data_IF_691379467454
#
_entry.id   IF_691379467454
#
_cell.length_a   1.000
_cell.length_b   1.000
_cell.length_c   1.000
_cell.angle_alpha   90.00
_cell.angle_beta   90.00
_cell.angle_gamma   90.00
#
_symmetry.space_group_name_H-M   'P 1'
#
loop_
_entity.id
_entity.type
_entity.pdbx_description
1 polymer ?
#
# COMPACT_ATOMS: atom_id res chain seq x y z
N UNK A 1 -4.75 -8.53 -27.96
CA UNK A 1 -3.52 -7.96 -27.45
C UNK A 1 -4.58 -6.71 -26.33
N UNK A 2 -4.05 -7.14 -24.98
CA UNK A 2 -4.59 -5.77 -23.64
C UNK A 2 -3.45 -4.79 -24.76
N UNK A 3 -4.13 -3.70 -24.85
CA UNK A 3 -3.51 -1.63 -24.67
C UNK A 3 -3.07 -1.93 -23.20
N UNK A 4 -1.47 -2.30 -22.94
CA UNK A 4 -0.63 -1.86 -21.69
C UNK A 4 -1.42 -0.52 -21.00
N UNK A 5 -2.08 -0.50 -19.90
CA UNK A 5 -1.85 0.77 -19.51
C UNK A 5 -1.22 1.15 -18.83
N UNK A 6 -1.15 2.80 -19.11
CA UNK A 6 0.24 3.66 -19.00
C UNK A 6 0.64 4.05 -17.72
N UNK A 7 1.26 3.47 -17.23
CA UNK A 7 1.49 3.83 -15.40
C UNK A 7 1.09 2.69 -14.99
N UNK A 8 0.85 1.45 -15.22
CA UNK A 8 0.30 0.42 -14.27
C UNK A 8 1.70 -0.26 -13.70
N UNK A 9 1.34 -0.99 -12.68
CA UNK A 9 2.17 -1.46 -11.80
C UNK A 9 1.84 -3.17 -12.04
N UNK A 10 2.32 -4.34 -12.59
CA UNK A 10 1.77 -5.16 -12.38
C UNK A 10 2.79 -6.61 -12.03
N UNK A 11 2.08 -7.65 -12.12
CA UNK A 11 3.21 -8.63 -11.82
C UNK A 11 1.99 -10.37 -12.69
N UNK A 12 2.95 -11.18 -13.03
CA UNK A 12 2.38 -11.98 -14.44
C UNK A 12 3.05 -13.47 -13.66
N UNK A 13 2.47 -14.23 -13.41
CA UNK A 13 2.68 -15.82 -12.89
C UNK A 13 4.06 -15.86 -12.11
N UNK A 14 3.48 -14.71 -11.00
CA UNK A 14 4.66 -14.61 -10.08
C UNK A 14 4.57 -15.74 -9.08
N UNK A 15 5.64 -16.33 -8.37
CA UNK A 15 5.91 -17.53 -7.99
C UNK A 15 6.86 -17.01 -6.31
N UNK A 16 6.81 -16.90 -5.47
CA UNK A 16 7.74 -17.04 -4.62
C UNK A 16 8.25 -18.40 -3.37
N UNK A 17 9.40 -18.32 -4.05
CA UNK A 17 9.65 -19.89 -2.60
C UNK A 17 10.82 -19.60 -1.95
N UNK A 18 11.08 -19.76 -0.91
CA UNK A 18 11.83 -20.37 0.64
C UNK A 18 12.58 -21.19 0.61
N UNK A 19 13.49 -22.36 0.21
CA UNK A 19 13.65 -23.07 0.11
C UNK A 19 12.52 -24.57 -0.37
N UNK A 20 11.53 -25.35 0.59
CA UNK A 20 10.58 -25.84 0.02
C UNK A 20 9.27 -25.48 0.59
N UNK A 21 9.24 -23.90 0.92
CA UNK A 21 8.06 -23.24 1.11
C UNK A 21 7.86 -22.50 0.39
N UNK A 22 6.45 -22.25 -0.56
CA UNK A 22 5.91 -21.43 -1.09
C UNK A 22 5.22 -20.79 -0.65
N UNK A 23 5.79 -19.60 -0.16
CA UNK A 23 5.28 -18.18 0.06
C UNK A 23 4.10 -17.36 -0.76
N UNK A 24 3.96 -17.39 -2.18
CA UNK A 24 3.24 -16.87 -3.36
C UNK A 24 2.95 -17.97 -4.51
N UNK A 25 1.89 -18.05 -5.10
CA UNK A 25 1.55 -19.52 -6.03
C UNK A 25 1.25 -18.35 -7.48
N UNK A 26 1.89 -18.67 -8.20
CA UNK A 26 0.89 -18.13 -9.00
C UNK A 26 0.28 -16.73 -9.61
N UNK A 27 0.52 -15.81 -8.64
CA UNK A 27 0.14 -14.64 -8.84
C UNK A 27 0.22 -13.59 -10.15
N UNK A 28 -1.00 -13.25 -10.51
CA UNK A 28 -0.84 -12.71 -11.78
C UNK A 28 -2.02 -11.48 -11.37
N UNK A 29 -1.31 -9.91 -11.34
CA UNK A 29 -2.20 -8.98 -10.84
C UNK A 29 -1.66 -7.69 -12.17
N UNK A 30 -3.01 -6.77 -12.46
CA UNK A 30 -2.15 -5.62 -12.58
C UNK A 30 -3.36 -4.33 -12.01
N UNK A 31 -2.41 -3.58 -11.63
CA UNK A 31 -3.34 -2.36 -10.88
C UNK A 31 -2.86 -1.20 -11.57
N UNK A 32 -3.74 -0.38 -11.39
CA UNK A 32 -4.14 0.97 -11.90
C UNK A 32 -3.82 2.51 -11.52
N UNK A 33 -2.34 3.44 -11.62
CA UNK A 33 -2.47 4.52 -11.11
C UNK A 33 -4.21 5.22 -10.86
N UNK A 34 -4.01 6.10 -9.59
CA UNK A 34 -5.15 7.19 -9.53
C UNK A 34 -6.54 6.11 -8.88
N UNK A 35 -5.97 5.18 -8.30
CA UNK A 35 -6.80 4.28 -7.51
C UNK A 35 -6.21 3.61 -5.98
N UNK A 36 -7.24 3.22 -5.27
CA UNK A 36 -6.87 2.65 -4.02
C UNK A 36 -7.22 0.95 -4.08
N UNK A 37 -6.40 0.43 -4.74
CA UNK A 37 -6.31 -1.56 -4.37
C UNK A 37 -6.13 -1.93 -2.72
N UNK A 38 -7.08 -2.07 -2.33
CA UNK A 38 -6.61 -3.06 -0.96
C UNK A 38 -6.23 -4.76 -1.86
N UNK A 39 -5.06 -5.29 -0.71
CA UNK A 39 -4.65 -6.47 -0.63
C UNK A 39 -5.32 -7.14 0.55
N UNK A 40 -6.15 -8.37 0.03
CA UNK A 40 -6.78 -9.13 1.01
C UNK A 40 -6.78 -10.71 0.55
N UNK A 41 -7.10 -10.89 2.18
CA UNK A 41 -7.29 -13.13 2.27
C UNK A 41 -6.50 -13.02 4.13
N UNK A 42 -6.47 -14.32 4.04
CA UNK A 42 -6.29 -14.79 5.67
C UNK A 42 -4.54 -14.55 5.58
N UNK A 43 -4.66 -15.06 6.78
CA UNK A 43 -3.18 -14.57 7.38
C UNK A 43 -2.24 -15.90 6.49
N UNK A 44 -0.92 -15.79 6.02
CA UNK A 44 -0.35 -16.32 5.47
C UNK A 44 -0.40 -16.97 4.13
N UNK A 45 -1.55 -16.24 3.45
CA UNK A 45 -1.99 -16.00 2.27
C UNK A 45 -0.82 -15.52 1.26
N UNK A 46 0.23 -14.53 1.55
CA UNK A 46 1.61 -14.43 1.02
C UNK A 46 0.96 -12.66 0.46
N UNK A 47 -0.09 -11.84 1.39
CA UNK A 47 -0.08 -10.39 1.00
C UNK A 47 0.98 -9.51 1.04
N UNK A 48 1.66 -9.67 1.97
CA UNK A 48 2.88 -8.73 2.16
C UNK A 48 3.97 -9.59 1.43
N UNK A 49 3.59 -10.56 0.74
CA UNK A 49 5.31 -11.26 0.03
C UNK A 49 4.89 -10.57 -1.48
N UNK A 50 3.23 -10.63 -2.08
CA UNK A 50 2.81 -9.79 -3.07
C UNK A 50 3.35 -7.97 -3.16
N UNK A 51 3.17 -7.82 -2.05
CA UNK A 51 3.53 -6.54 -2.25
C UNK A 51 5.00 -5.97 -2.22
N UNK A 52 5.82 -7.03 -1.11
CA UNK A 52 7.48 -7.17 -1.53
C UNK A 52 7.61 -6.92 -3.06
N UNK A 53 7.35 -7.75 -3.79
CA UNK A 53 7.47 -8.03 -5.13
C UNK A 53 6.97 -6.91 -6.37
N UNK A 54 5.87 -6.39 -5.87
CA UNK A 54 5.48 -5.37 -6.56
C UNK A 54 6.18 -3.42 -5.62
N UNK A 55 6.71 -4.15 -4.98
CA UNK A 55 7.76 -2.67 -4.39
C UNK A 55 8.84 -3.24 -5.22
N UNK A 56 9.14 -4.39 -6.14
CA UNK A 56 10.58 -4.67 -6.41
C UNK A 56 12.04 -4.82 -5.22
N UNK A 57 11.11 -4.97 -3.67
CA UNK A 57 12.19 -5.74 -2.63
C UNK A 57 12.43 -7.23 -3.15
N UNK A 58 11.79 -7.87 -3.29
CA UNK A 58 11.90 -9.07 -3.93
C UNK A 58 11.65 -9.60 -5.12
N UNK A 59 12.42 -10.35 -5.58
CA UNK A 59 12.93 -10.86 -6.69
C UNK A 59 12.03 -12.29 -6.71
N UNK A 60 10.87 -12.38 -7.76
CA UNK A 60 10.18 -13.26 -7.59
C UNK A 60 10.86 -14.67 -8.27
N UNK A 61 10.64 -16.28 -7.76
CA UNK A 61 11.19 -17.31 -8.23
C UNK A 61 11.15 -17.49 -9.31
N UNK A 62 9.74 -17.22 -10.11
CA UNK A 62 9.31 -17.53 -11.12
C UNK A 62 8.40 -16.26 -11.74
N UNK A 63 7.89 -15.93 -12.69
CA UNK A 63 7.06 -14.87 -12.91
C UNK A 63 8.27 -13.42 -13.34
N UNK A 64 7.48 -12.68 -13.42
CA UNK A 64 7.67 -10.88 -13.67
C UNK A 64 7.08 -9.97 -12.86
N UNK A 65 7.99 -8.96 -12.24
CA UNK A 65 7.11 -7.60 -11.74
C UNK A 65 7.14 -6.65 -12.68
N UNK A 66 6.27 -5.65 -13.35
CA UNK A 66 6.98 -4.69 -14.41
C UNK A 66 6.06 -3.05 -13.84
N UNK A 67 6.61 -2.64 -13.86
CA UNK A 67 6.50 -0.77 -13.74
C UNK A 67 6.53 -0.56 -14.92
N UNK A 68 5.34 0.09 -15.83
CA UNK A 68 4.84 0.92 -17.15
C UNK A 68 5.51 -0.37 -18.27
N UNK A 69 5.08 -1.96 -18.15
CA UNK A 69 5.15 -3.51 -19.09
C UNK A 69 6.81 -3.38 -18.96
N UNK A 70 7.69 -2.32 -17.94
CA UNK A 70 9.29 -2.74 -18.02
C UNK A 70 9.56 -3.36 -16.64
N UNK A 71 10.53 -4.60 -16.65
CA UNK A 71 10.52 -5.22 -15.83
C UNK A 71 11.33 -4.21 -14.53
N UNK A 72 10.18 -4.58 -13.23
CA UNK A 72 11.27 -3.96 -12.18
C UNK A 72 12.49 -4.10 -11.98
N UNK A 73 13.60 -5.00 -12.16
CA UNK A 73 14.58 -5.68 -12.13
C UNK A 73 15.64 -4.84 -12.84
N UNK A 74 14.97 -4.22 -14.40
CA UNK A 74 15.68 -3.49 -15.10
C UNK A 74 15.40 -2.02 -14.65
N UNK A 75 14.62 -1.97 -13.72
CA UNK A 75 15.35 -0.47 -13.09
C UNK A 75 16.07 0.01 -12.14
N UNK A 76 16.45 1.12 -12.60
CA UNK A 76 17.88 1.69 -11.31
C UNK A 76 17.16 1.95 -10.03
N UNK A 77 17.41 1.35 -8.81
CA UNK A 77 16.96 1.42 -7.61
C UNK A 77 16.96 3.04 -7.17
N UNK A 78 17.67 4.10 -8.13
CA UNK A 78 17.08 5.36 -7.68
C UNK A 78 15.85 6.09 -8.54
N UNK A 79 15.72 5.67 -9.45
CA UNK A 79 14.08 5.79 -10.71
C UNK A 79 13.38 5.31 -9.98
N UNK A 80 13.42 3.47 -9.55
CA UNK A 80 12.65 3.35 -8.46
C UNK A 80 11.88 4.19 -7.18
N UNK A 81 12.91 4.52 -6.37
CA UNK A 81 12.56 5.48 -4.97
C UNK A 81 12.22 6.79 -5.68
N UNK A 82 11.91 7.28 -6.79
CA UNK A 82 11.73 8.57 -7.19
C UNK A 82 9.79 7.95 -7.45
N UNK A 83 9.61 7.33 -7.77
CA UNK A 83 8.54 6.61 -8.31
C UNK A 83 7.38 5.80 -7.62
N UNK A 84 7.88 5.12 -6.31
CA UNK A 84 7.60 4.37 -5.62
C UNK A 84 7.95 4.33 -4.07
N UNK A 85 6.97 4.77 -3.09
CA UNK A 85 7.10 4.81 -1.58
C UNK A 85 6.89 3.28 -1.18
N UNK A 86 7.65 2.79 -0.06
CA UNK A 86 6.59 1.57 0.53
C UNK A 86 6.52 1.77 2.22
N UNK A 87 5.81 1.41 2.69
CA UNK A 87 5.21 1.69 4.47
C UNK A 87 5.35 -0.12 4.69
N UNK A 88 6.41 -0.42 5.22
CA UNK A 88 6.53 -2.09 5.46
C UNK A 88 5.60 -2.11 7.06
N UNK A 89 5.31 -3.42 6.98
CA UNK A 89 4.62 -3.53 8.29
C UNK A 89 5.23 -3.38 9.74
N UNK A 90 6.76 -3.72 9.83
CA UNK A 90 7.71 -3.13 10.92
C UNK A 90 8.54 -2.71 10.22
N UNK A 91 9.36 -1.66 10.55
CA UNK A 91 10.18 -0.35 11.08
C UNK A 91 11.03 -0.44 12.03
N UNK A 92 11.89 -1.64 12.53
CA UNK A 92 12.36 -1.48 13.61
C UNK A 92 13.96 -0.24 13.01
N UNK A 93 14.03 0.66 13.76
CA UNK A 93 15.18 1.47 13.74
C UNK A 93 16.28 1.33 14.81
N UNK A 94 17.54 1.07 14.05
CA UNK A 94 18.19 1.00 15.47
C UNK A 94 19.00 1.88 15.55
N UNK A 95 18.56 3.08 15.90
CA UNK A 95 18.74 4.46 16.24
C UNK A 95 18.33 5.10 16.72
N UNK A 96 18.31 5.87 17.65
CA UNK A 96 17.44 7.00 18.29
C UNK A 96 17.38 8.44 16.97
N UNK A 97 16.80 8.08 15.87
CA UNK A 97 16.19 9.17 15.19
C UNK A 97 14.72 9.58 15.50
N UNK A 98 14.90 11.31 15.65
CA UNK A 98 13.50 11.68 15.62
C UNK A 98 11.86 11.13 15.25
N UNK A 99 10.72 11.08 15.13
CA UNK A 99 9.93 11.67 14.04
C UNK A 99 10.56 12.36 13.09
N UNK A 100 10.60 13.48 13.21
CA UNK A 100 11.12 14.18 11.94
C UNK A 100 12.25 13.69 11.22
N UNK A 101 13.35 13.19 11.45
CA UNK A 101 14.35 12.69 10.76
C UNK A 101 14.05 12.07 10.11
N UNK A 102 13.19 10.77 10.92
CA UNK A 102 12.04 9.52 9.80
C UNK A 102 11.58 10.26 8.56
N UNK A 103 10.87 11.09 8.80
CA UNK A 103 10.10 11.62 7.71
C UNK A 103 11.14 12.68 6.82
N UNK A 104 12.08 13.33 7.36
CA UNK A 104 13.23 13.90 6.23
C UNK A 104 13.77 12.23 5.63
N UNK A 105 13.89 11.33 5.68
CA UNK A 105 14.45 9.99 4.97
C UNK A 105 13.52 9.67 3.42
N UNK A 106 12.14 10.14 3.83
CA UNK A 106 11.37 10.44 2.63
C UNK A 106 11.97 11.34 1.47
N UNK A 107 12.60 12.39 2.00
CA UNK A 107 13.12 12.87 0.76
C UNK A 107 14.78 12.96 0.89
N UNK A 108 15.14 11.58 0.90
CA UNK A 108 16.60 10.96 0.46
C UNK A 108 16.70 10.84 -0.81
N UNK A 109 15.71 10.20 -1.98
CA UNK A 109 15.48 10.22 -3.06
C UNK A 109 16.00 11.56 -3.45
N UNK A 110 15.42 12.02 -3.90
CA UNK A 110 15.36 13.99 -3.72
C UNK A 110 16.34 14.49 -3.99
N UNK A 111 17.42 13.79 -2.88
CA UNK A 111 18.92 14.69 -2.68
C UNK A 111 19.97 15.46 -3.30
N UNK A 112 19.98 15.04 -4.65
CA UNK A 112 20.70 15.37 -5.89
C UNK A 112 19.72 16.15 -6.60
N UNK A 113 18.45 16.82 -6.40
CA UNK A 113 17.79 17.84 -7.28
C UNK A 113 16.87 18.30 -5.97
N UNK A 114 16.94 18.55 -4.86
CA UNK A 114 16.29 19.03 -3.60
C UNK A 114 15.06 19.71 -4.59
N UNK A 115 13.79 20.26 -4.26
CA UNK A 115 12.85 21.27 -4.26
C UNK A 115 13.35 22.30 -3.40
N UNK A 116 12.29 23.15 -3.54
CA UNK A 116 12.71 24.64 -3.21
C UNK A 116 11.91 24.42 -1.94
N UNK A 117 10.86 23.92 -1.48
CA UNK A 117 10.24 23.26 -0.73
C UNK A 117 9.99 22.14 0.40
N UNK A 118 11.41 22.12 0.46
CA UNK A 118 11.43 20.23 0.80
C UNK A 118 11.01 20.12 2.52
N UNK A 119 11.14 21.86 3.17
CA UNK A 119 10.78 21.49 4.65
C UNK A 119 9.34 22.12 5.37
N UNK A 120 8.90 22.80 3.58
CA UNK A 120 7.35 22.60 3.44
C UNK A 120 6.69 21.37 3.54
N UNK A 121 7.23 20.65 2.97
CA UNK A 121 7.06 18.94 2.23
C UNK A 121 6.92 18.61 3.53
N UNK A 122 8.01 18.50 4.20
CA UNK A 122 7.95 17.67 5.61
C UNK A 122 7.00 17.84 6.60
N UNK A 123 7.01 19.18 6.93
CA UNK A 123 5.96 19.81 8.00
C UNK A 123 4.33 19.42 7.54
N UNK A 124 4.03 19.47 6.14
CA UNK A 124 2.71 19.60 5.73
C UNK A 124 2.55 17.96 5.58
N UNK A 125 3.10 17.17 5.38
CA UNK A 125 3.20 15.22 5.86
C UNK A 125 3.14 15.11 7.17
N UNK A 126 3.62 15.69 7.75
CA UNK A 126 3.60 15.81 9.62
C UNK A 126 1.86 15.89 10.13
N UNK A 127 2.18 17.29 8.96
CA UNK A 127 0.45 17.52 9.98
C UNK A 127 -0.83 16.77 9.04
N UNK A 128 -0.50 16.32 7.91
CA UNK A 128 -1.33 15.58 7.39
C UNK A 128 -2.08 13.90 8.28
N UNK A 129 -0.88 12.99 8.62
CA UNK A 129 -0.93 11.98 9.21
C UNK A 129 -0.99 12.65 10.87
N UNK A 130 -1.17 13.96 11.51
CA UNK A 130 -1.53 14.52 13.15
C UNK A 130 0.05 14.14 13.60
N UNK A 131 1.17 13.89 13.38
CA UNK A 131 2.26 13.52 14.01
C UNK A 131 3.31 14.96 14.48
N UNK A 132 2.62 16.15 14.48
CA UNK A 132 3.30 17.46 14.06
C UNK A 132 4.54 17.82 15.32
N UNK A 133 3.66 17.88 16.81
CA UNK A 133 3.55 17.52 17.88
C UNK A 133 4.77 16.45 18.80
N UNK A 134 4.88 15.15 17.35
CA UNK A 134 5.67 14.19 18.00
C UNK A 134 7.13 14.73 17.34
N UNK A 135 7.59 15.95 16.56
CA UNK A 135 8.67 15.79 15.48
C UNK A 135 9.90 15.47 15.97
N UNK A 136 10.21 16.20 17.59
CA UNK A 136 11.50 16.13 18.26
C UNK A 136 11.15 14.72 19.26
N UNK A 137 10.09 13.91 19.02
CA UNK A 137 10.62 12.81 19.51
C UNK A 137 11.11 11.46 19.20
N UNK A 138 11.65 11.23 20.11
CA UNK A 138 12.80 10.16 19.75
C UNK A 138 11.56 8.74 19.26
N UNK A 139 11.71 7.94 18.10
CA UNK A 139 10.51 7.28 17.60
C UNK A 139 10.32 6.08 17.64
N UNK A 140 11.51 5.71 18.44
CA UNK A 140 11.35 3.89 19.34
C UNK A 140 10.26 4.20 20.79
N UNK A 141 10.78 5.92 21.24
CA UNK A 141 9.33 5.89 22.41
C UNK A 141 8.21 6.19 22.03
N UNK A 142 7.83 6.25 20.85
CA UNK A 142 6.38 6.37 20.07
C UNK A 142 5.37 5.11 19.79
N UNK A 143 4.15 5.09 20.52
CA UNK A 143 3.09 4.13 20.52
C UNK A 143 3.33 3.66 18.87
N UNK A 144 2.53 1.99 19.22
CA UNK A 144 2.57 1.64 17.35
C UNK A 144 1.94 2.61 16.43
N UNK A 145 0.83 3.00 17.13
CA UNK A 145 -0.27 4.06 16.31
C UNK A 145 0.60 4.79 15.99
N UNK A 146 1.27 5.64 16.59
CA UNK A 146 2.10 7.25 16.13
C UNK A 146 3.50 6.83 15.15
N UNK A 147 4.21 5.64 15.36
CA UNK A 147 4.83 5.14 14.48
C UNK A 147 4.54 4.72 13.31
N UNK A 148 3.10 4.41 13.03
CA UNK A 148 2.43 4.30 11.72
C UNK A 148 2.11 5.56 10.95
N UNK A 149 1.61 6.78 11.89
CA UNK A 149 1.45 7.75 11.18
C UNK A 149 2.74 8.30 10.58
N UNK A 150 3.80 8.18 11.72
CA UNK A 150 5.42 8.92 11.05
C UNK A 150 6.03 8.67 9.53
N UNK A 151 5.74 6.43 10.00
CA UNK A 151 6.09 5.93 8.34
C UNK A 151 5.38 6.26 7.22
N UNK A 152 4.06 6.83 7.95
CA UNK A 152 3.34 7.01 6.36
C UNK A 152 3.38 8.50 5.96
N UNK A 153 3.74 10.05 7.07
CA UNK A 153 4.30 10.55 6.54
C UNK A 153 5.87 10.96 5.86
N UNK A 154 6.09 9.86 6.34
CA UNK A 154 7.64 9.65 5.61
C UNK A 154 7.34 9.53 4.43
N UNK A 155 6.33 8.90 3.76
CA UNK A 155 6.13 7.66 2.80
C UNK A 155 5.92 9.00 1.43
N UNK A 156 4.26 9.58 2.64
CA UNK A 156 3.87 10.63 1.61
C UNK A 156 4.74 11.56 0.73
N UNK A 157 5.54 12.35 2.06
CA UNK A 157 6.83 13.25 1.94
C UNK A 157 7.72 13.00 0.67
N UNK A 158 8.25 11.05 0.43
CA UNK A 158 9.07 10.82 -0.66
C UNK A 158 7.98 11.37 -1.98
N UNK A 159 6.94 11.27 -1.96
CA UNK A 159 6.00 11.54 -3.51
C UNK A 159 5.43 12.43 -3.43
N UNK A 160 5.56 13.70 -2.98
CA UNK A 160 4.63 14.63 -3.19
C UNK A 160 4.62 15.25 -4.00
N UNK A 161 5.73 15.48 -5.13
CA UNK A 161 5.40 15.91 -6.34
C UNK A 161 5.08 14.83 -7.42
N UNK A 162 3.77 15.81 -8.11
CA UNK A 162 4.19 15.24 -9.21
C UNK A 162 5.20 14.57 -10.16
N UNK A 163 5.65 13.94 -11.11
CA UNK A 163 7.23 14.17 -11.99
C UNK A 163 6.88 14.90 -12.82
N UNK A 164 8.43 15.48 -13.18
CA UNK A 164 8.07 16.39 -14.62
C UNK A 164 7.77 15.79 -15.41
N UNK A 165 8.34 14.28 -15.57
CA UNK A 165 8.06 13.52 -16.58
C UNK A 165 6.81 12.70 -17.11
N UNK A 166 5.50 12.92 -15.86
CA UNK A 166 4.49 12.39 -15.90
C UNK A 166 4.06 10.92 -15.25
N UNK A 167 5.52 10.10 -14.77
CA UNK A 167 5.76 8.95 -14.86
C UNK A 167 4.85 8.87 -13.83
N UNK A 168 4.06 7.46 -13.18
CA UNK A 168 3.02 7.14 -11.99
C UNK A 168 3.66 6.75 -10.92
N UNK A 169 3.20 7.36 -10.39
CA UNK A 169 3.80 7.27 -8.58
C UNK A 169 3.21 6.39 -7.75
N UNK A 170 3.70 5.61 -6.78
CA UNK A 170 2.86 4.44 -6.15
C UNK A 170 3.23 4.30 -5.03
N UNK A 171 2.24 4.26 -4.07
CA UNK A 171 2.36 4.23 -2.81
C UNK A 171 2.03 2.68 -2.24
N UNK A 172 2.57 2.31 -1.76
CA UNK A 172 3.01 0.86 -1.89
C UNK A 172 2.64 0.58 0.10
N UNK A 173 1.95 0.05 1.05
CA UNK A 173 1.62 -0.12 2.32
C UNK A 173 1.33 -1.38 3.15
N UNK A 174 1.68 -1.73 3.68
CA UNK A 174 1.97 -3.29 4.41
C UNK A 174 1.34 -2.89 5.79
N UNK A 175 -0.26 -3.12 5.68
CA UNK A 175 -0.85 -3.17 7.19
C UNK A 175 -1.32 -1.77 7.89
N UNK A 176 -1.07 -0.24 6.47
CA UNK A 176 -1.00 0.61 7.72
C UNK A 176 -2.17 1.21 8.66
N UNK A 177 -2.76 0.20 8.96
CA UNK A 177 -3.95 0.46 9.52
C UNK A 177 -4.03 -0.38 11.33
N UNK A 178 -3.05 -1.03 11.33
CA UNK A 178 -3.19 -2.16 11.87
C UNK A 178 -2.97 -1.50 13.52
N UNK A 179 -1.92 -0.59 14.30
CA UNK A 179 -2.25 -0.26 15.00
C UNK A 179 -2.69 1.25 15.13
N UNK A 180 -3.60 1.38 14.43
CA UNK A 180 -4.31 2.82 14.69
C UNK A 180 -5.78 2.05 14.95
N UNK A 181 -6.22 3.43 15.94
CA UNK A 181 -7.66 3.72 16.50
C UNK A 181 -8.60 3.85 15.52
N UNK A 182 -9.70 3.49 15.72
CA UNK A 182 -10.76 3.95 14.56
C UNK A 182 -10.89 4.74 13.97
N UNK A 183 -10.96 6.20 14.70
CA UNK A 183 -10.71 7.69 14.28
C UNK A 183 -9.50 7.66 13.12
N UNK A 184 -8.12 7.06 13.62
CA UNK A 184 -7.06 7.27 12.68
C UNK A 184 -7.10 6.28 11.66
N UNK A 185 -7.85 4.80 11.74
CA UNK A 185 -8.19 4.01 10.25
C UNK A 185 -8.87 4.94 9.17
N UNK A 186 -9.28 5.61 9.59
CA UNK A 186 -10.70 6.38 8.94
C UNK A 186 -9.60 7.39 8.01
N UNK A 187 -9.25 8.19 9.15
CA UNK A 187 -8.78 9.14 8.65
C UNK A 187 -7.17 8.90 7.60
N UNK A 188 -6.73 7.83 8.25
CA UNK A 188 -5.38 7.36 7.38
C UNK A 188 -6.02 6.86 5.66
N UNK A 189 -7.48 6.25 5.65
CA UNK A 189 -7.76 5.58 4.42
C UNK A 189 -8.90 7.23 3.62
N UNK A 190 -8.92 7.62 4.16
CA UNK A 190 -9.57 8.98 3.52
C UNK A 190 -8.25 9.50 2.98
N UNK A 191 -7.34 9.90 3.59
CA UNK A 191 -5.69 10.60 2.94
C UNK A 191 -5.57 9.71 1.35
N UNK A 192 -5.11 8.53 1.89
CA UNK A 192 -5.07 7.42 0.91
C UNK A 192 -5.45 7.53 -0.81
N UNK A 193 -6.92 8.11 -0.13
CA UNK A 193 -8.27 8.14 -1.15
C UNK A 193 -7.73 9.38 -1.66
N UNK A 194 -7.63 10.69 -1.37
CA UNK A 194 -7.45 11.47 -1.81
C UNK A 194 -5.84 11.71 -2.59
N UNK A 195 -4.55 11.19 -1.91
CA UNK A 195 -3.66 10.65 -2.75
C UNK A 195 -4.16 10.21 -4.38
N UNK A 196 -4.85 9.00 -4.27
CA UNK A 196 -4.91 7.97 -5.62
C UNK A 196 -6.10 9.42 -6.63
N UNK A 197 -6.78 10.04 -5.72
CA UNK A 197 -6.98 11.28 -6.54
C UNK A 197 -6.46 11.97 -7.36
N UNK A 198 -5.25 12.55 -6.77
CA UNK A 198 -3.65 13.05 -7.52
C UNK A 198 -3.31 12.54 -8.51
N UNK A 199 -3.64 10.86 -9.12
CA UNK A 199 -3.01 10.33 -9.84
C UNK A 199 -1.85 9.30 -9.57
N UNK A 200 -1.64 9.36 -7.63
CA UNK A 200 -1.03 8.21 -7.15
C UNK A 200 -1.96 6.67 -7.19
N UNK A 201 -1.29 5.97 -7.65
CA UNK A 201 -1.39 4.18 -7.41
C UNK A 201 -1.26 3.85 -5.99
N UNK A 202 -2.50 3.67 -5.60
CA UNK A 202 -1.92 3.37 -3.99
C UNK A 202 -2.39 1.79 -3.78
N UNK A 203 -1.66 1.12 -2.97
CA UNK A 203 -1.76 -0.26 -2.95
C UNK A 203 -1.72 -0.64 -1.56
N UNK A 204 -2.90 -1.00 -0.21
CA UNK A 204 -2.23 -1.26 0.49
C UNK A 204 -3.00 -2.75 1.31
N UNK A 205 -1.92 -3.63 1.84
CA UNK A 205 -2.89 -4.59 2.42
C UNK A 205 -3.38 -4.30 3.75
N UNK A 206 -4.69 -4.90 3.91
CA UNK A 206 -5.65 -4.56 5.09
C UNK A 206 -6.22 -6.09 5.69
N UNK A 207 -6.43 -5.51 6.68
CA UNK A 207 -7.40 -6.80 7.15
C UNK A 207 -8.84 -7.01 7.62
N UNK A 208 -9.07 -5.70 7.28
CA UNK A 208 -10.75 -5.20 7.47
C UNK A 208 -11.27 -4.87 6.30
N UNK A 209 -12.14 -6.04 6.18
CA UNK A 209 -13.12 -6.31 4.87
C UNK A 209 -14.06 -4.80 4.95
N UNK A 210 -14.30 -4.16 5.86
CA UNK A 210 -15.34 -3.24 5.81
C UNK A 210 -14.49 -2.00 5.38
N UNK A 211 -13.39 -1.68 6.13
CA UNK A 211 -12.40 -0.90 5.30
C UNK A 211 -11.85 -0.61 3.83
N UNK A 212 -12.27 -1.65 3.74
CA UNK A 212 -11.44 -2.13 2.23
C UNK A 212 -12.94 -2.21 1.06
N UNK A 213 -14.05 -2.39 2.02
CA UNK A 213 -15.58 -2.39 1.09
C UNK A 213 -15.44 -0.58 0.82
N UNK A 214 -15.15 0.37 1.92
CA UNK A 214 -15.44 1.20 2.10
C UNK A 214 -14.33 2.42 1.35
N UNK A 215 -13.53 2.00 0.96
CA UNK A 215 -12.46 2.67 1.06
C UNK A 215 -11.79 2.63 -0.20
N UNK A 216 -11.35 1.37 -0.86
CA UNK A 216 -10.99 0.51 -2.53
C UNK A 216 -11.81 0.82 -3.31
N UNK A 217 -11.06 1.13 -4.25
CA UNK A 217 -11.60 1.00 -5.81
C UNK A 217 -11.42 -0.27 -5.80
N UNK A 218 -10.41 -1.18 -5.90
CA UNK A 218 -10.84 -2.49 -6.58
C UNK A 218 -9.84 -2.96 -5.04
N UNK A 219 -9.90 -4.51 -5.37
CA UNK A 219 -9.08 -5.64 -4.48
C UNK A 219 -9.06 -6.56 -5.02
N UNK A 220 -7.74 -7.43 -4.23
CA UNK A 220 -7.06 -7.80 -4.78
C UNK A 220 -7.32 -9.34 -3.29
N UNK A 221 -7.97 -10.43 -3.68
CA UNK A 221 -8.16 -11.45 -2.95
C UNK A 221 -7.30 -12.65 -2.92
N UNK A 222 -6.19 -12.93 -2.06
CA UNK A 222 -5.42 -13.82 -2.17
C UNK A 222 -6.24 -15.29 -1.23
N UNK A 223 -5.82 -16.38 -1.33
CA UNK A 223 -6.57 -17.74 -0.98
C UNK A 223 -7.89 -18.12 -1.81
N UNK A 224 -9.01 -17.35 -2.17
CA UNK A 224 -9.48 -17.56 -3.05
C UNK A 224 -9.34 -19.20 -3.57
N UNK A 225 -10.68 -19.71 -3.93
CA UNK A 225 -10.81 -20.92 -4.85
C UNK A 225 -10.00 -21.71 -5.65
N UNK A 226 -9.86 -20.19 -6.88
CA UNK A 226 -8.84 -19.61 -7.88
C UNK A 226 -7.67 -19.65 -7.26
N UNK A 227 -7.05 -19.43 -6.14
CA UNK A 227 -5.68 -18.91 -6.16
C UNK A 227 -5.69 -17.22 -5.84
N UNK A 228 -6.56 -16.48 -6.45
CA UNK A 228 -6.03 -14.68 -6.86
C UNK A 228 -7.65 -14.51 -7.58
N UNK A 229 -8.22 -13.68 -6.62
CA UNK A 229 -8.94 -13.00 -7.47
C UNK A 229 -8.96 -11.50 -7.54
N UNK A 230 -9.11 -10.57 -8.54
CA UNK A 230 -8.61 -9.05 -8.60
C UNK A 230 -10.34 -8.61 -9.51
N UNK A 231 -10.72 -6.96 -9.34
CA UNK A 231 -11.48 -6.76 -9.35
C UNK A 231 -11.97 -5.54 -8.90
N UNK A 232 -13.25 -4.79 -9.22
CA UNK A 232 -13.59 -3.95 -8.38
C UNK A 232 -14.32 -4.49 -7.30
N UNK A 233 -13.96 -3.14 -6.06
CA UNK A 233 -14.40 -3.52 -4.54
C UNK A 233 -15.89 -4.51 -4.43
N UNK A 234 -16.83 -3.84 -5.25
CA UNK A 234 -17.86 -4.11 -4.82
C UNK A 234 -18.36 -5.50 -5.73
N UNK A 235 -17.78 -5.78 -6.99
CA UNK A 235 -17.85 -6.97 -7.48
C UNK A 235 -17.15 -8.31 -6.85
N UNK A 236 -16.00 -7.96 -6.09
CA UNK A 236 -15.55 -9.01 -5.83
C UNK A 236 -15.72 -9.49 -4.40
N UNK A 237 -15.47 -8.34 -3.56
CA UNK A 237 -15.95 -8.65 -2.01
C UNK A 237 -17.99 -9.44 -2.04
N UNK A 238 -17.79 -10.14 -2.52
CA UNK A 238 -19.37 -11.04 -2.37
C UNK A 238 -19.41 -11.95 -1.13
N UNK A 239 -20.92 -11.89 -0.43
CA UNK A 239 -20.72 -12.92 0.91
C UNK A 239 -19.96 -14.05 0.62
N UNK A 240 -20.33 -14.89 -0.81
CA UNK A 240 -20.06 -15.97 -1.26
C UNK A 240 -18.30 -16.20 -1.39
N UNK A 241 -17.51 -15.39 -1.91
CA UNK A 241 -16.21 -15.19 -1.70
C UNK A 241 -15.88 -14.96 -0.11
N UNK A 242 -16.36 -14.14 0.49
CA UNK A 242 -15.72 -14.03 1.88
C UNK A 242 -15.97 -15.16 2.43
N UNK A 243 -17.11 -16.11 2.61
CA UNK A 243 -17.37 -17.14 3.14
C UNK A 243 -16.65 -18.23 2.88
N UNK A 244 -15.74 -18.32 1.17
CA UNK A 244 -14.89 -19.39 0.77
C UNK A 244 -13.70 -18.95 1.29
N UNK A 245 -13.19 -17.86 1.50
CA UNK A 245 -11.79 -17.16 1.77
C UNK A 245 -11.38 -17.34 2.95
N UNK A 246 -12.26 -16.85 3.89
CA UNK A 246 -12.51 -16.42 5.51
C UNK A 246 -12.90 -17.85 5.99
N UNK A 247 -13.87 -18.50 5.61
CA UNK A 247 -14.21 -19.63 6.62
C UNK A 247 -15.78 -19.29 7.70
N UNK A 248 -16.17 -17.98 6.92
CA UNK A 248 -17.01 -17.32 8.37
C UNK A 248 -18.43 -16.00 7.45
N UNK A 249 -19.61 -17.08 7.76
CA UNK A 249 -20.30 -16.51 6.89
C UNK A 249 -20.46 -14.59 7.36
N UNK A 250 -20.96 -14.14 6.74
CA UNK A 250 -21.40 -12.60 6.79
C UNK A 250 -22.72 -12.15 5.87
N UNK A 251 -23.20 -11.29 6.70
CA UNK A 251 -24.40 -10.43 5.80
C UNK A 251 -23.96 -9.30 5.71
N UNK A 252 -24.63 -8.91 4.68
CA UNK A 252 -24.63 -7.84 3.87
C UNK A 252 -25.28 -6.56 4.43
N UNK A 253 -25.21 -5.38 4.92
CA UNK A 253 -26.41 -4.43 5.60
C UNK A 253 -25.50 -3.27 5.08
N UNK A 254 -26.37 -2.60 4.59
CA UNK A 254 -26.11 -1.38 3.60
C UNK A 254 -26.35 0.04 4.43
N UNK A 255 -25.47 0.58 5.22
CA UNK A 255 -25.43 2.06 5.80
C UNK A 255 -26.42 3.47 5.21
N UNK A 256 -26.70 4.25 5.91
CA UNK A 256 -27.61 5.65 5.87
C UNK A 256 -26.91 6.48 4.63
N UNK A 257 -25.51 6.30 4.77
CA UNK A 257 -24.67 6.57 3.66
C UNK A 257 -24.32 5.93 2.18
N UNK A 258 -24.89 4.70 2.03
CA UNK A 258 -25.27 3.69 0.44
C UNK A 258 -24.08 2.86 1.02
N UNK A 259 -23.20 2.80 1.92
CA UNK A 259 -22.19 1.58 1.76
C UNK A 259 -22.27 0.59 2.45
N UNK A 260 -22.63 -0.72 1.93
CA UNK A 260 -22.18 -1.82 2.24
C UNK A 260 -21.32 -2.02 3.42
N UNK A 261 -21.98 -2.97 4.45
CA UNK A 261 -20.63 -3.63 4.93
C UNK A 261 -21.02 -5.08 5.40
N UNK A 262 -20.33 -5.47 6.19
CA UNK A 262 -20.61 -7.03 6.92
C UNK A 262 -20.39 -7.09 8.07
N UNK A 263 -21.63 -8.04 8.56
CA UNK A 263 -21.48 -8.25 9.84
C UNK A 263 -21.34 -9.56 9.96
N UNK A 264 -20.28 -10.32 10.54
CA UNK A 264 -20.07 -11.38 10.64
C UNK A 264 -20.31 -12.27 11.75
N UNK A 265 -20.67 -13.44 11.75
CA UNK A 265 -20.97 -14.12 13.05
C UNK A 265 -22.37 -15.48 12.20
#
# INVERSE_FOLDING_TARGET
>A
MKTAVQGALSCTGVEVRIGAKTLLANASVELVPGRVTAILGPNGAGKSTLLSVLAGQREPTQGRATLDGRSLADHGMPTLALRRALMPQESAVAFDFTAQDIVALGRYPHRRAPTRDEDAIMAEAMALTDVTALAPRILNTLSGGEKARVHLARALAQLWHPRPDGASRWLLLDEPTAALDLAHQHSAMRLLRAWAARGVGVVAVLHDLNLARRYADEVVVLGAPEGLRQGATAEVLQPALIEAVWRMPCQPVTGADGVTQYLFG
#
